data_IF_250492117257
#
_entry.id   IF_250492117257
#
_cell.length_a   1.000
_cell.length_b   1.000
_cell.length_c   1.000
_cell.angle_alpha   90.00
_cell.angle_beta   90.00
_cell.angle_gamma   90.00
#
_symmetry.space_group_name_H-M   'P 1'
#
loop_
_entity.id
_entity.type
_entity.pdbx_description
1 polymer ?
#
# COMPACT_ATOMS: atom_id res chain seq x y z
N UNK A 1 8.66 32.51 10.88
CA UNK A 1 7.68 31.88 10.32
C UNK A 1 8.40 30.30 10.31
N UNK A 2 7.13 29.66 10.68
CA UNK A 2 7.38 27.94 10.72
C UNK A 2 6.69 27.67 8.62
N UNK A 3 8.05 27.27 8.65
CA UNK A 3 8.06 26.14 7.55
C UNK A 3 7.48 24.73 7.40
N UNK A 4 6.14 24.28 6.78
CA UNK A 4 5.63 23.14 6.72
C UNK A 4 5.86 22.31 5.21
N UNK A 5 6.54 21.15 5.56
CA UNK A 5 6.86 20.15 3.89
C UNK A 5 6.76 19.13 4.21
N UNK A 6 6.48 18.05 3.08
CA UNK A 6 6.90 16.63 3.07
C UNK A 6 8.44 16.48 3.83
N UNK A 7 9.11 15.52 4.70
CA UNK A 7 10.29 15.29 5.41
C UNK A 7 10.18 14.13 4.41
N UNK A 8 10.00 13.06 4.12
CA UNK A 8 10.03 11.76 3.57
C UNK A 8 8.79 11.04 3.60
N UNK A 9 9.37 9.96 2.52
CA UNK A 9 8.15 9.24 2.18
C UNK A 9 8.60 7.74 2.30
N UNK A 10 7.63 6.75 2.65
CA UNK A 10 7.93 5.47 2.70
C UNK A 10 7.09 3.98 1.70
N UNK A 11 7.55 3.72 1.18
CA UNK A 11 6.78 2.24 0.80
C UNK A 11 6.14 0.74 1.18
N UNK A 12 5.49 0.19 1.08
CA UNK A 12 5.92 -1.22 1.23
C UNK A 12 5.09 -1.94 -0.45
N UNK A 13 6.02 -3.06 -0.89
CA UNK A 13 5.22 -3.19 -2.26
C UNK A 13 5.31 -4.78 -1.94
N UNK A 14 4.01 -5.12 -1.87
CA UNK A 14 4.53 -7.26 -1.80
C UNK A 14 5.16 -8.03 -2.81
N UNK A 15 5.22 -8.73 -2.26
CA UNK A 15 6.74 -9.50 -2.83
C UNK A 15 5.85 -10.58 -3.75
N UNK A 16 4.26 -10.81 -3.76
CA UNK A 16 3.53 -11.63 -4.63
C UNK A 16 2.79 -10.68 -5.60
N UNK A 17 2.85 -11.12 -7.05
CA UNK A 17 2.19 -10.11 -7.91
C UNK A 17 1.36 -11.10 -8.56
N UNK A 18 0.20 -10.48 -9.70
CA UNK A 18 -0.26 -11.19 -11.10
C UNK A 18 -0.25 -10.28 -12.00
N UNK A 19 0.28 -10.93 -13.16
CA UNK A 19 0.23 -10.41 -14.58
C UNK A 19 -0.95 -9.79 -15.23
N UNK A 20 -0.92 -9.24 -16.06
CA UNK A 20 -1.84 -8.79 -17.30
C UNK A 20 -2.42 -9.54 -17.70
N UNK A 21 -1.81 -10.66 -18.09
CA UNK A 21 -2.32 -12.02 -18.61
C UNK A 21 -3.29 -12.54 -17.66
N UNK A 22 -2.79 -12.91 -16.52
CA UNK A 22 -3.57 -13.38 -15.22
C UNK A 22 -4.82 -12.08 -15.30
N UNK A 23 -4.73 -10.97 -14.80
CA UNK A 23 -5.99 -10.10 -14.79
C UNK A 23 -6.95 -10.23 -15.53
N UNK A 24 -6.90 -10.52 -16.71
CA UNK A 24 -7.58 -10.52 -18.19
C UNK A 24 -7.95 -11.60 -18.31
N UNK A 25 -7.71 -13.07 -17.44
CA UNK A 25 -8.44 -13.75 -17.66
C UNK A 25 -9.55 -14.06 -16.48
N UNK A 26 -9.15 -13.73 -15.43
CA UNK A 26 -9.87 -13.35 -14.26
C UNK A 26 -11.18 -12.51 -15.03
N UNK A 27 -10.94 -11.62 -15.72
CA UNK A 27 -12.36 -10.67 -16.15
C UNK A 27 -13.24 -11.86 -16.62
N UNK A 28 -12.84 -13.23 -17.20
CA UNK A 28 -13.47 -13.77 -18.06
C UNK A 28 -14.31 -13.48 -19.05
N UNK A 29 -13.42 -12.08 -20.25
CA UNK A 29 -13.09 -11.92 -21.45
C UNK A 29 -14.05 -10.57 -21.56
N UNK A 30 -14.30 -10.13 -20.25
CA UNK A 30 -14.10 -8.67 -19.98
C UNK A 30 -13.28 -7.64 -20.64
N UNK A 31 -12.07 -7.40 -20.26
CA UNK A 31 -10.79 -6.46 -20.33
C UNK A 31 -10.06 -8.40 -21.62
N UNK A 32 -9.57 -7.84 -22.40
CA UNK A 32 -8.63 -8.68 -23.31
C UNK A 32 -7.13 -8.33 -23.05
N UNK A 33 -5.78 -9.32 -22.90
CA UNK A 33 -5.09 -9.30 -22.57
C UNK A 33 -3.82 -7.31 -22.87
N UNK A 34 -4.17 -7.37 -24.30
CA UNK A 34 -4.23 -6.17 -25.13
C UNK A 34 -4.38 -4.83 -24.52
N UNK A 35 -6.08 -4.81 -23.65
CA UNK A 35 -6.20 -3.88 -23.11
C UNK A 35 -5.82 -3.67 -21.46
N UNK A 36 -5.66 -4.54 -20.79
CA UNK A 36 -4.98 -4.24 -19.58
C UNK A 36 -3.64 -4.51 -19.89
N UNK A 37 -2.92 -4.70 -20.85
CA UNK A 37 -1.12 -4.30 -21.00
C UNK A 37 -0.75 -2.96 -21.74
N UNK A 38 -1.62 -2.75 -22.31
CA UNK A 38 -1.49 -1.81 -23.40
C UNK A 38 -2.17 -0.26 -22.84
N UNK A 39 -3.44 -0.38 -22.50
CA UNK A 39 -4.40 0.57 -22.51
C UNK A 39 -4.04 1.04 -20.93
N UNK A 40 -4.04 0.18 -20.30
CA UNK A 40 -4.33 -0.05 -18.75
C UNK A 40 -3.03 0.14 -18.12
N UNK A 41 -1.75 -0.21 -18.87
CA UNK A 41 -0.40 -0.19 -18.54
C UNK A 41 -0.09 -1.11 -17.69
N UNK A 42 -0.78 -2.01 -17.36
CA UNK A 42 -0.28 -3.14 -16.42
C UNK A 42 0.01 -4.60 -16.36
N UNK A 43 1.63 -4.11 -16.89
CA UNK A 43 2.35 -5.56 -17.38
C UNK A 43 2.41 -6.68 -16.17
N UNK A 44 2.22 -6.14 -14.82
CA UNK A 44 2.30 -7.11 -13.55
C UNK A 44 1.55 -5.87 -12.24
N UNK A 45 1.17 -6.65 -11.19
CA UNK A 45 0.58 -5.58 -10.31
C UNK A 45 1.16 -6.56 -9.19
N UNK A 46 1.40 -5.82 -7.93
CA UNK A 46 2.00 -6.37 -6.81
C UNK A 46 0.36 -6.85 -6.52
N UNK A 47 0.44 -7.64 -5.81
CA UNK A 47 -0.87 -8.20 -4.66
C UNK A 47 -0.57 -8.72 -3.20
N UNK A 48 -1.45 -8.69 -2.00
CA UNK A 48 -1.17 -8.98 -1.03
C UNK A 48 -0.65 -10.85 -1.25
N UNK A 49 0.17 -11.10 -0.35
CA UNK A 49 0.54 -12.60 0.14
C UNK A 49 -0.21 -12.43 1.52
N UNK A 50 0.03 -13.77 1.37
CA UNK A 50 -0.30 -14.52 3.29
C UNK A 50 0.68 -13.88 3.85
N UNK A 51 -0.43 -13.47 5.17
CA UNK A 51 0.56 -12.25 6.24
C UNK A 51 0.38 -10.73 5.67
N UNK A 52 0.22 -10.41 4.66
CA UNK A 52 -0.23 -8.99 3.81
C UNK A 52 -1.30 -8.80 4.11
N UNK A 53 -1.56 -8.42 5.59
CA UNK A 53 -3.05 -7.64 5.42
C UNK A 53 -2.66 -5.73 5.49
N UNK A 54 -3.84 -5.40 5.10
CA UNK A 54 -4.05 -3.78 4.79
C UNK A 54 -3.01 -3.54 6.24
N UNK A 55 -3.29 -3.23 7.80
CA UNK A 55 -2.58 -2.16 8.63
C UNK A 55 -1.46 -2.79 8.41
N UNK A 56 -1.11 -4.03 8.50
CA UNK A 56 0.60 -4.58 8.43
C UNK A 56 1.26 -4.00 7.52
N UNK A 57 0.70 -3.91 6.42
CA UNK A 57 1.33 -3.14 5.21
C UNK A 57 1.54 -1.47 5.27
N UNK A 58 0.47 -1.11 5.93
CA UNK A 58 0.83 0.23 5.92
C UNK A 58 1.91 0.85 7.58
N UNK A 59 1.94 -0.02 8.44
CA UNK A 59 2.80 -0.23 9.47
C UNK A 59 4.16 -0.46 8.96
N UNK A 60 4.48 -1.51 8.11
CA UNK A 60 5.59 -1.47 7.44
C UNK A 60 6.34 -0.40 6.18
N UNK A 61 4.91 0.17 5.55
CA UNK A 61 5.54 1.63 4.90
C UNK A 61 5.75 2.58 5.71
N UNK A 62 5.34 2.59 6.76
CA UNK A 62 5.56 3.95 8.12
C UNK A 62 7.04 3.39 8.26
N UNK A 63 7.63 2.26 8.92
CA UNK A 63 8.94 2.06 8.88
C UNK A 63 9.89 2.06 8.32
N UNK A 64 9.92 1.57 6.89
CA UNK A 64 10.31 2.29 5.67
C UNK A 64 10.48 3.98 5.51
N UNK A 65 9.17 4.91 5.93
CA UNK A 65 9.56 6.32 5.75
C UNK A 65 10.68 6.39 6.97
N UNK A 66 10.50 6.35 8.31
CA UNK A 66 11.06 5.98 9.28
C UNK A 66 12.50 5.67 9.39
N UNK A 67 13.21 5.16 8.73
CA UNK A 67 14.01 4.58 8.51
C UNK A 67 15.04 5.33 7.58
N UNK A 68 14.19 5.92 6.41
CA UNK A 68 14.21 7.02 5.12
C UNK A 68 14.81 8.51 5.69
N UNK A 69 13.86 8.65 6.42
CA UNK A 69 14.19 10.19 7.38
C UNK A 69 15.11 10.22 8.64
N UNK A 70 15.36 9.27 9.36
CA UNK A 70 16.01 9.19 10.40
C UNK A 70 14.70 9.99 11.59
N UNK A 71 13.84 10.03 11.53
CA UNK A 71 12.78 10.53 12.36
C UNK A 71 12.76 9.17 13.94
N UNK A 72 12.37 10.17 14.76
CA UNK A 72 11.97 9.35 15.82
C UNK A 72 10.72 9.46 15.92
N UNK A 73 10.31 7.55 16.12
CA UNK A 73 8.99 7.54 16.26
C UNK A 73 8.22 8.27 16.64
N UNK A 74 8.76 8.82 18.34
CA UNK A 74 8.57 9.30 19.21
C UNK A 74 7.79 10.77 19.38
N UNK A 75 8.41 11.16 17.96
CA UNK A 75 8.29 13.08 17.95
C UNK A 75 7.08 13.15 16.68
N UNK A 76 6.14 11.66 16.34
CA UNK A 76 5.00 11.84 15.50
C UNK A 76 4.00 12.38 16.64
N UNK A 77 3.44 13.31 16.42
CA UNK A 77 2.10 13.95 16.89
C UNK A 77 1.13 13.28 16.87
N UNK A 78 0.75 13.12 15.71
CA UNK A 78 -0.67 12.64 14.95
C UNK A 78 -0.31 11.26 13.45
N UNK A 79 -0.73 10.19 13.31
CA UNK A 79 -1.28 9.50 12.36
C UNK A 79 -2.30 9.89 11.88
N UNK A 80 -1.98 9.91 10.29
CA UNK A 80 -3.76 10.03 9.23
C UNK A 80 -3.76 8.89 9.02
N UNK A 81 -4.57 7.85 8.77
CA UNK A 81 -4.80 6.38 8.02
C UNK A 81 -5.91 7.20 6.93
N UNK A 82 -5.51 6.72 5.72
CA UNK A 82 -6.53 7.53 4.58
C UNK A 82 -6.45 5.42 3.85
N UNK A 83 -7.89 5.22 3.56
CA UNK A 83 -8.34 4.04 2.62
C UNK A 83 -9.73 3.81 2.80
N UNK A 84 -9.87 3.06 1.75
CA UNK A 84 -11.75 2.47 2.32
C UNK A 84 -11.02 1.07 1.90
N UNK A 85 -10.16 0.16 2.15
CA UNK A 85 -10.07 -1.35 1.65
C UNK A 85 -9.97 -2.05 3.15
N UNK A 86 -10.46 -3.22 2.74
CA UNK A 86 -10.48 -4.35 4.04
C UNK A 86 -9.18 -4.40 4.77
N UNK A 87 -9.75 -4.43 5.90
CA UNK A 87 -9.05 -4.57 7.34
C UNK A 87 -9.20 -6.04 8.06
N UNK A 88 -8.08 -6.39 8.57
CA UNK A 88 -7.71 -7.50 9.27
C UNK A 88 -7.95 -7.66 10.46
N UNK A 89 -8.62 -6.48 11.12
CA UNK A 89 -9.16 -6.51 12.37
C UNK A 89 -10.34 -4.79 11.82
N UNK A 90 -11.68 -5.61 11.79
CA UNK A 90 -12.48 -4.87 11.43
C UNK A 90 -13.23 -4.07 12.29
N UNK A 91 -13.24 -3.96 13.68
CA UNK A 91 -13.20 -2.87 14.36
C UNK A 91 -12.53 -1.96 14.63
N UNK A 92 -11.05 -2.23 14.54
CA UNK A 92 -9.95 -1.62 14.68
C UNK A 92 -9.71 -0.23 13.65
N UNK A 93 -9.37 0.72 14.69
CA UNK A 93 -8.68 2.17 13.63
C UNK A 93 -7.53 1.95 13.46
N UNK A 94 -7.27 1.50 11.76
CA UNK A 94 -5.83 1.58 11.68
C UNK A 94 -4.56 2.27 11.80
N UNK A 95 -4.83 3.68 11.99
CA UNK A 95 -3.87 4.47 12.95
C UNK A 95 -3.77 4.48 14.11
N UNK A 96 -4.17 3.36 15.04
CA UNK A 96 -3.84 2.94 15.87
C UNK A 96 -2.78 1.44 16.14
N UNK A 97 -3.43 0.72 14.99
CA UNK A 97 -2.73 -0.56 14.72
C UNK A 97 -1.11 -0.03 13.84
N UNK A 98 -0.81 1.22 13.66
CA UNK A 98 0.20 1.52 12.90
C UNK A 98 1.08 2.23 14.38
N UNK A 99 0.41 3.00 14.83
CA UNK A 99 0.85 3.32 16.23
C UNK A 99 1.86 2.40 16.93
#
# INVERSE_FOLDING_TARGET
MTTVGIVGTGIYIPETFVTGEEIANKTQGVWSKEAVVEKLGIRKKPVPGDGDGTQEMGALAALDALKNTGVNPLDIDVILSVGEEWKEYPLTTSALYIQ
#
